data_IF_772608695985
#
_entry.id   IF_772608695985
#
_cell.length_a   1.000
_cell.length_b   1.000
_cell.length_c   1.000
_cell.angle_alpha   90.00
_cell.angle_beta   90.00
_cell.angle_gamma   90.00
#
_symmetry.space_group_name_H-M   'P 1'
#
loop_
_entity.id
_entity.type
_entity.pdbx_description
1 polymer ?
#
# COMPACT_ATOMS: atom_id res chain seq x y z
N UNK A 1 4.64 2.91 22.72
CA UNK A 1 3.96 2.77 21.47
C UNK A 1 2.87 2.00 21.18
N UNK A 2 2.03 1.86 19.82
CA UNK A 2 0.85 1.83 19.35
C UNK A 2 -0.25 0.43 20.06
N UNK A 3 0.75 -0.31 19.94
CA UNK A 3 0.31 -1.89 19.80
C UNK A 3 1.23 -2.03 21.72
N UNK A 4 1.76 -1.52 22.44
CA UNK A 4 2.82 -2.05 23.24
C UNK A 4 1.85 -2.75 24.64
N UNK A 5 2.19 -3.89 24.98
CA UNK A 5 1.55 -4.37 26.41
C UNK A 5 2.99 -5.44 26.94
N UNK A 6 2.95 -4.39 27.92
CA UNK A 6 4.35 -4.42 28.71
C UNK A 6 3.87 -6.19 29.64
N UNK A 7 2.51 -6.17 29.71
CA UNK A 7 2.18 -6.89 30.48
C UNK A 7 2.42 -8.49 30.10
N UNK A 8 1.75 -8.31 28.81
CA UNK A 8 1.57 -10.18 28.20
C UNK A 8 -0.15 -10.63 28.49
N UNK A 9 -1.09 -9.59 29.01
CA UNK A 9 -1.99 -9.85 29.47
C UNK A 9 -3.60 -10.19 28.22
N UNK A 10 -3.14 -8.95 27.52
CA UNK A 10 -4.24 -9.04 26.26
C UNK A 10 -3.54 -10.53 25.48
N UNK A 11 -2.63 -10.50 25.19
CA UNK A 11 -2.37 -11.90 24.36
C UNK A 11 -3.16 -12.91 25.02
N UNK A 12 -2.58 -12.81 26.21
CA UNK A 12 -3.02 -14.24 27.01
C UNK A 12 -4.58 -14.41 26.89
N UNK A 13 -5.34 -13.38 27.54
CA UNK A 13 -7.11 -13.64 27.15
C UNK A 13 -7.39 -13.61 25.79
N UNK A 14 -6.60 -13.13 24.91
CA UNK A 14 -6.53 -13.61 23.00
C UNK A 14 -6.32 -14.82 22.94
N UNK A 15 -5.12 -15.40 23.04
CA UNK A 15 -4.71 -16.87 23.15
C UNK A 15 -6.14 -17.42 23.93
N UNK A 16 -6.18 -17.41 24.70
CA UNK A 16 -7.26 -18.34 25.64
C UNK A 16 -8.57 -17.93 24.71
N UNK A 17 -9.55 -17.21 24.60
CA UNK A 17 -10.52 -17.35 23.47
C UNK A 17 -10.43 -17.78 22.45
N UNK A 18 -9.22 -17.66 21.54
CA UNK A 18 -8.62 -18.51 20.33
C UNK A 18 -9.05 -20.01 20.57
N UNK A 19 -8.29 -20.44 21.45
CA UNK A 19 -7.93 -22.08 21.61
C UNK A 19 -9.67 -22.57 22.29
N UNK A 20 -10.23 -21.80 23.15
CA UNK A 20 -11.90 -22.06 23.27
C UNK A 20 -12.68 -22.25 22.12
N UNK A 21 -12.34 -21.27 21.08
CA UNK A 21 -13.22 -20.98 20.08
C UNK A 21 -12.57 -22.26 18.85
N UNK A 22 -10.83 -22.85 19.27
CA UNK A 22 -10.83 -23.81 18.30
C UNK A 22 -11.20 -25.20 18.78
N UNK A 23 -11.04 -25.32 20.17
CA UNK A 23 -11.47 -26.51 20.68
C UNK A 23 -13.02 -26.78 20.34
N UNK A 24 -13.95 -25.99 20.78
CA UNK A 24 -15.06 -25.93 20.24
C UNK A 24 -15.43 -26.17 18.68
N UNK A 25 -14.95 -25.58 17.57
CA UNK A 25 -14.72 -26.10 16.18
C UNK A 25 -14.42 -27.39 16.29
N UNK A 26 -13.23 -27.84 16.66
CA UNK A 26 -12.51 -29.00 15.99
C UNK A 26 -13.80 -30.36 17.14
N UNK A 27 -14.38 -29.86 18.22
CA UNK A 27 -14.73 -30.66 18.80
C UNK A 27 -16.58 -31.23 17.41
N UNK A 28 -16.89 -30.03 17.25
CA UNK A 28 -17.55 -29.97 16.29
C UNK A 28 -17.52 -30.70 14.70
N UNK A 29 -16.53 -30.63 14.62
CA UNK A 29 -15.72 -31.18 13.56
C UNK A 29 -15.67 -33.30 13.90
N UNK A 30 -15.01 -33.15 14.89
CA UNK A 30 -15.01 -34.58 15.46
C UNK A 30 -16.20 -35.67 15.29
N UNK A 31 -17.91 -34.57 16.03
CA UNK A 31 -18.74 -35.14 15.75
C UNK A 31 -19.45 -35.57 14.58
N UNK A 32 -19.33 -34.24 13.73
CA UNK A 32 -20.00 -34.48 12.18
C UNK A 32 -19.25 -35.68 11.44
N UNK A 33 -17.65 -35.32 11.63
CA UNK A 33 -17.02 -36.76 11.22
C UNK A 33 -17.64 -38.30 11.51
N UNK A 34 -17.41 -38.37 13.08
CA UNK A 34 -18.21 -39.55 13.36
C UNK A 34 -19.61 -40.06 13.50
N UNK A 35 -20.27 -39.00 12.67
CA UNK A 35 -21.82 -39.05 12.61
C UNK A 35 -21.97 -39.34 11.01
N UNK A 36 -21.00 -39.04 10.24
CA UNK A 36 -20.91 -39.52 8.88
C UNK A 36 -20.46 -41.24 8.80
N UNK A 37 -19.37 -41.00 9.65
CA UNK A 37 -18.71 -42.56 9.54
C UNK A 37 -19.66 -43.75 10.37
N UNK A 38 -21.35 -43.26 10.68
CA UNK A 38 -22.17 -43.88 11.53
C UNK A 38 -21.47 -44.67 12.73
N UNK A 39 -20.62 -44.15 13.28
CA UNK A 39 -19.86 -44.94 14.69
C UNK A 39 -20.35 -44.38 15.36
N UNK A 40 -21.52 -43.42 15.89
CA UNK A 40 -22.22 -43.04 17.07
C UNK A 40 -23.67 -42.94 16.73
N UNK A 41 -24.39 -44.28 17.22
CA UNK A 41 -25.79 -43.67 17.37
C UNK A 41 -26.45 -43.45 17.87
N UNK A 42 -26.06 -42.30 19.39
CA UNK A 42 -26.64 -41.37 19.94
C UNK A 42 -27.25 -40.39 19.05
N UNK A 43 -28.73 -40.09 18.86
CA UNK A 43 -30.11 -39.72 18.10
C UNK A 43 -29.40 -38.27 18.78
N UNK A 44 -29.20 -37.63 19.86
CA UNK A 44 -28.75 -36.23 20.39
C UNK A 44 -27.70 -35.97 20.16
N UNK A 45 -26.71 -36.59 20.05
CA UNK A 45 -25.35 -36.45 19.54
C UNK A 45 -25.44 -35.98 18.42
N UNK A 46 -26.18 -36.87 17.00
CA UNK A 46 -25.90 -36.90 15.48
C UNK A 46 -27.41 -35.44 15.27
N UNK A 47 -28.39 -35.28 16.39
CA UNK A 47 -29.02 -34.03 16.06
C UNK A 47 -28.36 -32.70 16.33
N UNK A 48 -27.36 -32.56 17.06
CA UNK A 48 -26.21 -31.61 17.94
C UNK A 48 -25.43 -31.63 16.27
N UNK A 49 -24.40 -32.60 16.36
CA UNK A 49 -23.36 -32.66 14.99
C UNK A 49 -24.06 -32.03 13.48
N UNK A 50 -25.16 -32.70 13.27
CA UNK A 50 -26.10 -32.24 12.14
C UNK A 50 -26.59 -30.63 11.87
N UNK A 51 -26.87 -30.14 13.42
CA UNK A 51 -27.41 -28.49 13.89
C UNK A 51 -26.39 -27.59 13.46
N UNK A 52 -25.12 -28.22 14.13
CA UNK A 52 -23.35 -27.23 13.75
C UNK A 52 -22.79 -27.29 12.39
N UNK A 53 -23.42 -28.37 11.83
CA UNK A 53 -22.79 -28.69 10.62
C UNK A 53 -23.72 -27.69 9.64
N UNK A 54 -25.05 -28.06 9.56
CA UNK A 54 -25.70 -26.86 9.25
C UNK A 54 -25.96 -25.46 9.65
N UNK A 55 -25.62 -25.40 10.89
CA UNK A 55 -25.04 -23.76 11.34
C UNK A 55 -23.82 -23.34 10.72
N UNK A 56 -22.61 -24.03 10.46
CA UNK A 56 -21.18 -23.84 9.53
C UNK A 56 -21.40 -23.42 8.29
N UNK A 57 -22.70 -24.59 7.95
CA UNK A 57 -22.86 -24.21 5.79
C UNK A 57 -23.61 -23.22 6.02
N UNK A 58 -24.56 -22.33 6.43
CA UNK A 58 -25.49 -21.26 6.50
C UNK A 58 -24.26 -20.50 6.96
N UNK A 59 -23.83 -20.24 8.13
CA UNK A 59 -22.54 -18.96 8.41
C UNK A 59 -21.71 -18.69 6.79
N UNK A 60 -21.40 -20.08 6.11
CA UNK A 60 -20.22 -19.71 5.35
C UNK A 60 -21.01 -19.40 4.08
N UNK A 61 -21.85 -19.99 3.66
CA UNK A 61 -22.69 -19.19 2.72
C UNK A 61 -23.26 -17.78 2.85
N UNK A 62 -23.55 -16.92 3.79
CA UNK A 62 -24.04 -16.15 4.02
C UNK A 62 -22.66 -15.10 3.82
N UNK A 63 -21.82 -15.71 4.57
CA UNK A 63 -19.87 -14.99 4.44
C UNK A 63 -19.69 -14.86 3.12
N UNK A 64 -19.53 -15.94 2.04
CA UNK A 64 -19.71 -15.99 0.44
C UNK A 64 -20.35 -14.81 -0.12
N UNK A 65 -21.72 -15.09 0.11
CA UNK A 65 -22.81 -13.99 -0.78
C UNK A 65 -22.38 -12.46 -0.08
N UNK A 66 -22.22 -12.46 1.49
CA UNK A 66 -21.80 -10.86 1.79
C UNK A 66 -20.57 -10.34 1.22
N UNK A 67 -19.63 -11.27 1.10
CA UNK A 67 -18.08 -11.15 0.32
C UNK A 67 -18.10 -10.52 -1.24
N UNK A 68 -19.03 -11.40 -1.89
CA UNK A 68 -19.26 -11.52 -3.29
C UNK A 68 -19.92 -10.34 -3.47
N UNK A 69 -21.24 -9.77 -2.37
CA UNK A 69 -22.22 -8.75 -3.11
C UNK A 69 -21.23 -7.10 -2.88
N UNK A 70 -20.06 -7.30 -1.12
CA UNK A 70 -19.54 -6.01 -0.83
C UNK A 70 -18.67 -5.81 -1.85
N UNK A 71 -17.55 -6.79 -2.53
CA UNK A 71 -16.73 -6.83 -3.67
C UNK A 71 -17.22 -6.55 -4.94
N UNK A 72 -18.69 -6.81 -5.07
CA UNK A 72 -18.76 -6.06 -6.32
C UNK A 72 -19.33 -4.58 -5.93
N UNK A 73 -19.90 -4.38 -5.27
CA UNK A 73 -20.30 -2.98 -4.76
C UNK A 73 -19.08 -2.49 -5.07
N UNK A 74 -17.98 -2.56 -4.38
CA UNK A 74 -16.66 -1.81 -4.06
C UNK A 74 -16.29 -1.59 -5.73
N UNK A 75 -16.34 -2.94 -6.43
CA UNK A 75 -15.72 -2.87 -7.58
C UNK A 75 -16.51 -1.66 -8.78
N UNK A 76 -17.91 -1.59 -8.53
CA UNK A 76 -19.21 -0.70 -8.83
C UNK A 76 -18.36 0.86 -8.76
N UNK A 77 -18.42 0.57 -7.31
CA UNK A 77 -17.80 1.98 -7.18
C UNK A 77 -16.16 2.58 -7.67
N UNK A 78 -15.56 1.87 -7.88
CA UNK A 78 -14.24 1.91 -7.58
C UNK A 78 -13.99 2.23 -9.33
N UNK A 79 -14.82 1.29 -10.12
CA UNK A 79 -14.52 1.57 -11.39
C UNK A 79 -15.60 3.43 -12.01
N UNK A 80 -16.83 3.68 -11.23
CA UNK A 80 -17.19 5.00 -11.87
C UNK A 80 -16.72 6.15 -11.20
N UNK A 81 -15.22 5.82 -10.26
CA UNK A 81 -15.35 6.83 -9.72
C UNK A 81 -13.68 7.06 -10.33
N UNK A 82 -12.97 5.70 -10.74
CA UNK A 82 -11.88 5.86 -11.71
C UNK A 82 -12.05 6.63 -12.63
N UNK A 83 -13.06 6.42 -13.63
CA UNK A 83 -13.52 6.78 -15.13
C UNK A 83 -13.62 7.88 -15.12
N UNK A 84 -14.29 8.63 -14.01
CA UNK A 84 -14.66 10.14 -13.25
C UNK A 84 -13.51 10.85 -13.30
N UNK A 85 -12.47 10.64 -12.62
CA UNK A 85 -11.67 11.03 -12.76
C UNK A 85 -11.05 11.05 -13.73
N UNK A 86 -11.03 9.92 -14.35
CA UNK A 86 -9.74 9.78 -15.63
C UNK A 86 -10.33 10.98 -16.66
N UNK A 87 -12.03 11.03 -16.93
CA UNK A 87 -12.39 12.04 -17.27
C UNK A 87 -12.21 13.70 -17.47
N UNK A 88 -12.69 13.66 -16.53
CA UNK A 88 -12.26 14.86 -15.51
C UNK A 88 -10.66 15.74 -15.85
N UNK A 89 -9.57 14.57 -15.42
CA UNK A 89 -8.10 14.61 -15.69
C UNK A 89 -7.99 15.10 -17.44
N UNK A 90 -8.50 14.22 -18.02
CA UNK A 90 -8.60 14.16 -19.46
C UNK A 90 -8.77 15.71 -20.20
N UNK A 91 -9.94 16.32 -19.49
CA UNK A 91 -10.59 17.60 -19.58
C UNK A 91 -9.53 18.72 -19.38
N UNK A 92 -9.17 18.17 -17.99
CA UNK A 92 -8.12 19.43 -17.36
C UNK A 92 -6.78 19.69 -18.19
N UNK A 93 -6.05 18.66 -18.96
CA UNK A 93 -4.92 18.82 -19.45
C UNK A 93 -5.15 18.97 -21.25
N UNK A 94 -6.56 18.98 -21.62
CA UNK A 94 -6.73 19.60 -22.93
C UNK A 94 -6.79 21.50 -22.57
N UNK A 95 -7.95 21.12 -21.43
CA UNK A 95 -7.60 23.14 -21.52
C UNK A 95 -6.23 23.74 -20.93
N UNK A 96 -5.54 23.27 -19.79
CA UNK A 96 -4.26 23.39 -19.52
C UNK A 96 -3.40 23.44 -20.82
N UNK A 97 -3.59 22.64 -21.81
CA UNK A 97 -2.63 22.51 -23.56
C UNK A 97 -3.55 23.82 -24.44
N UNK A 98 -4.03 23.93 -24.15
CA UNK A 98 -5.05 24.73 -24.84
C UNK A 98 -4.90 26.37 -24.09
N UNK A 99 -4.46 26.82 -23.15
CA UNK A 99 -4.06 27.84 -21.91
C UNK A 99 -3.12 27.91 -21.72
N UNK A 100 -1.76 27.61 -22.23
CA UNK A 100 -0.29 27.26 -21.62
C UNK A 100 0.14 28.67 -20.81
N UNK A 101 -0.22 29.47 -21.08
CA UNK A 101 0.51 30.72 -20.12
C UNK A 101 0.32 30.41 -18.35
N UNK A 102 -0.63 30.09 -18.72
CA UNK A 102 -0.54 30.17 -16.72
C UNK A 102 0.05 28.89 -15.86
N UNK A 103 0.39 27.75 -16.58
CA UNK A 103 1.48 26.76 -16.48
C UNK A 103 2.91 27.15 -16.03
N UNK A 104 3.05 27.96 -17.16
CA UNK A 104 4.62 28.74 -17.61
C UNK A 104 5.03 29.24 -16.47
N UNK A 105 4.04 30.28 -15.71
CA UNK A 105 4.61 31.13 -14.79
C UNK A 105 4.65 30.59 -13.15
N UNK A 106 3.70 29.09 -13.14
CA UNK A 106 3.80 28.54 -12.09
C UNK A 106 5.20 27.40 -11.83
N UNK A 107 6.63 28.33 -11.07
CA UNK A 107 7.52 27.17 -10.72
C UNK A 107 8.01 27.63 -9.69
N UNK A 108 7.38 27.22 -8.45
CA UNK A 108 7.66 27.44 -7.26
C UNK A 108 9.18 26.74 -7.21
N UNK A 109 9.96 27.19 -5.64
CA UNK A 109 11.37 26.54 -5.64
C UNK A 109 11.27 25.21 -4.87
N UNK A 110 11.51 23.93 -5.42
CA UNK A 110 11.48 22.68 -5.62
C UNK A 110 12.62 22.31 -4.57
N UNK A 111 12.66 22.02 -3.47
CA UNK A 111 13.66 20.85 -2.79
C UNK A 111 13.34 19.66 -2.73
N UNK A 112 14.39 18.80 -3.11
CA UNK A 112 14.42 17.16 -2.78
C UNK A 112 14.99 16.75 -1.97
N UNK A 113 14.13 15.49 -0.90
CA UNK A 113 14.69 15.26 -0.13
C UNK A 113 15.05 13.61 0.11
N UNK A 114 16.18 13.23 0.08
CA UNK A 114 16.67 11.85 0.02
C UNK A 114 17.05 10.78 1.21
N UNK A 115 16.25 10.18 2.45
CA UNK A 115 16.99 9.67 3.16
C UNK A 115 17.80 8.35 2.55
N UNK A 116 19.02 8.24 3.28
CA UNK A 116 19.50 7.18 2.77
C UNK A 116 20.17 6.04 3.93
N UNK A 117 20.31 5.15 3.67
CA UNK A 117 21.05 4.19 4.86
C UNK A 117 21.64 3.02 4.30
N UNK A 118 22.85 2.90 3.81
CA UNK A 118 23.72 2.04 3.27
C UNK A 118 23.17 1.77 1.58
N UNK A 119 23.23 2.35 1.12
CA UNK A 119 22.95 2.28 -0.53
C UNK A 119 23.67 2.76 -1.74
N UNK A 120 24.72 2.17 -1.36
CA UNK A 120 25.85 2.56 -2.22
C UNK A 120 26.02 1.98 -3.82
N UNK A 121 25.15 0.81 -3.52
CA UNK A 121 24.58 0.11 -5.10
C UNK A 121 24.24 1.02 -6.08
N UNK A 122 22.91 1.76 -5.82
CA UNK A 122 22.13 2.70 -5.96
C UNK A 122 22.34 3.80 -6.28
N UNK A 123 22.52 4.76 -5.11
CA UNK A 123 22.40 6.16 -4.83
C UNK A 123 23.06 7.18 -5.94
N UNK A 124 23.83 6.65 -6.23
CA UNK A 124 24.26 7.03 -7.60
C UNK A 124 23.81 7.56 -8.86
N UNK A 125 22.68 6.33 -9.69
CA UNK A 125 21.89 6.40 -10.38
C UNK A 125 20.11 7.28 -10.29
N UNK A 126 20.26 7.27 -8.62
CA UNK A 126 18.50 7.75 -8.48
C UNK A 126 19.75 9.65 -8.44
N UNK A 127 20.71 9.91 -8.18
CA UNK A 127 20.84 11.35 -8.12
C UNK A 127 20.78 11.75 -9.33
N UNK A 128 21.80 11.21 -10.26
CA UNK A 128 21.53 11.40 -11.98
C UNK A 128 20.57 10.93 -12.50
N UNK A 129 19.27 10.46 -12.19
CA UNK A 129 18.55 10.64 -12.89
C UNK A 129 17.26 11.90 -12.24
N UNK A 130 17.75 12.00 -10.82
CA UNK A 130 16.92 14.31 -10.74
C UNK A 130 17.94 14.71 -11.56
N UNK A 131 19.19 14.87 -11.84
CA UNK A 131 19.58 16.18 -12.23
C UNK A 131 19.14 16.30 -13.75
N UNK A 132 18.63 15.04 -14.30
CA UNK A 132 18.50 15.07 -15.81
C UNK A 132 16.76 15.58 -15.54
N UNK A 133 16.07 16.15 -14.90
CA UNK A 133 14.91 16.75 -14.66
C UNK A 133 14.88 17.93 -15.74
N UNK A 134 13.53 17.76 -16.22
CA UNK A 134 13.20 19.24 -17.17
C UNK A 134 12.62 20.30 -16.02
N UNK A 135 12.81 20.00 -15.10
CA UNK A 135 12.16 21.14 -13.87
C UNK A 135 13.30 21.58 -13.22
N UNK A 136 13.91 23.19 -13.04
CA UNK A 136 15.04 23.73 -12.43
C UNK A 136 14.66 23.43 -11.14
N UNK A 137 15.79 22.71 -10.43
CA UNK A 137 15.49 22.33 -8.84
C UNK A 137 16.71 23.25 -7.92
N UNK A 138 15.65 23.62 -6.79
CA UNK A 138 17.03 24.41 -5.88
C UNK A 138 17.69 23.72 -5.44
N UNK A 139 17.60 22.37 -4.66
CA UNK A 139 18.50 21.63 -4.06
C UNK A 139 18.12 20.59 -4.45
N UNK A 140 19.05 19.16 -4.36
CA UNK A 140 19.03 17.95 -3.72
C UNK A 140 19.67 17.49 -1.97
N UNK A 141 18.78 17.53 -1.31
CA UNK A 141 18.91 16.90 -0.16
C UNK A 141 19.28 15.66 0.54
N UNK A 142 20.43 15.01 0.67
CA UNK A 142 20.17 14.00 0.61
C UNK A 142 21.14 13.76 2.34
N UNK A 143 20.18 13.04 3.12
CA UNK A 143 19.97 12.64 4.52
C UNK A 143 20.62 11.00 5.00
N UNK A 144 22.07 11.17 4.78
CA UNK A 144 22.54 9.84 5.39
C UNK A 144 22.33 9.59 6.90
N UNK A 145 21.43 8.53 6.84
CA UNK A 145 20.85 8.07 8.49
C UNK A 145 22.23 7.15 8.81
N UNK A 146 23.15 7.33 9.08
CA UNK A 146 24.46 7.07 9.30
C UNK A 146 24.88 5.35 8.37
N UNK A 147 24.94 6.09 7.38
CA UNK A 147 25.66 4.45 6.25
C UNK A 147 27.11 3.84 7.32
N UNK A 148 27.04 2.84 6.81
CA UNK A 148 28.46 2.01 7.32
C UNK A 148 29.40 1.58 6.09
N UNK A 149 28.50 1.49 4.78
CA UNK A 149 29.36 1.07 3.62
C UNK A 149 29.50 2.47 3.01
N UNK A 150 29.88 2.64 1.66
CA UNK A 150 30.74 3.36 0.72
C UNK A 150 29.83 4.50 0.20
N UNK A 151 28.24 4.70 0.65
CA UNK A 151 27.50 5.36 0.16
C UNK A 151 27.73 7.04 0.29
N UNK A 152 28.13 7.39 1.39
CA UNK A 152 28.49 8.74 1.72
C UNK A 152 29.61 9.15 1.01
N UNK A 153 30.63 8.11 1.08
CA UNK A 153 31.96 8.87 0.03
C UNK A 153 31.66 8.74 -1.21
N UNK A 154 30.66 7.83 -2.03
CA UNK A 154 30.45 7.94 -3.29
C UNK A 154 29.68 9.27 -3.49
N UNK A 155 28.71 9.85 -2.73
CA UNK A 155 27.84 11.16 -2.70
C UNK A 155 28.99 12.22 -3.12
N UNK A 156 30.19 12.32 -1.78
CA UNK A 156 31.38 13.26 -1.59
C UNK A 156 31.99 13.13 -3.02
N UNK A 157 32.37 12.29 -3.79
CA UNK A 157 33.24 12.47 -4.41
C UNK A 157 32.67 12.60 -5.85
N UNK A 158 31.41 12.06 -6.20
CA UNK A 158 30.73 12.31 -7.36
C UNK A 158 29.89 13.81 -7.46
N UNK A 159 29.79 13.88 -6.47
CA UNK A 159 28.95 15.27 -6.34
C UNK A 159 29.41 16.60 -5.80
N UNK A 160 30.71 16.69 -5.05
CA UNK A 160 30.96 17.81 -4.33
C UNK A 160 31.28 19.15 -5.48
N UNK A 161 31.11 19.26 -6.25
CA UNK A 161 31.21 20.46 -7.20
C UNK A 161 29.74 20.81 -7.89
N UNK A 162 29.15 20.12 -7.85
CA UNK A 162 27.68 20.61 -7.81
C UNK A 162 27.09 21.28 -6.67
N UNK A 163 26.32 22.21 -6.89
CA UNK A 163 26.23 23.45 -6.24
C UNK A 163 24.71 23.21 -5.53
N UNK A 164 23.81 22.13 -6.28
CA UNK A 164 22.50 21.55 -6.33
C UNK A 164 22.13 20.15 -5.50
N UNK A 165 23.47 19.72 -5.32
CA UNK A 165 23.37 18.46 -4.42
C UNK A 165 24.07 18.53 -3.18
N UNK A 166 23.71 18.61 -2.21
CA UNK A 166 23.86 18.69 -0.54
C UNK A 166 23.63 17.04 0.06
N UNK A 167 24.73 16.82 1.22
CA UNK A 167 24.75 15.77 1.79
C UNK A 167 24.95 16.31 3.39
N UNK A 168 23.67 15.77 4.17
CA UNK A 168 24.44 15.99 5.39
C UNK A 168 23.74 14.15 6.11
N UNK A 169 24.96 14.23 6.95
CA UNK A 169 25.15 12.98 7.76
C UNK A 169 24.47 13.16 9.38
N UNK A 170 24.09 12.23 9.39
CA UNK A 170 23.59 11.92 11.05
C UNK A 170 23.74 10.76 11.54
N UNK A 171 23.53 10.40 13.05
CA UNK A 171 23.52 9.01 13.60
C UNK A 171 22.19 8.34 13.28
N UNK A 172 21.91 7.39 13.11
CA UNK A 172 21.14 6.45 12.52
C UNK A 172 19.65 6.54 13.94
N UNK A 173 18.67 7.41 13.02
CA UNK A 173 17.70 7.69 13.89
C UNK A 173 16.12 6.90 13.14
N UNK A 174 16.46 6.54 12.07
CA UNK A 174 15.28 5.75 11.13
C UNK A 174 14.58 7.10 10.07
N UNK A 175 14.63 6.41 8.74
CA UNK A 175 13.68 7.01 8.18
C UNK A 175 12.74 8.60 8.04
N UNK A 176 12.02 8.32 9.03
CA UNK A 176 11.26 9.51 9.63
C UNK A 176 11.61 10.72 10.49
N UNK A 177 12.74 10.00 11.14
CA UNK A 177 13.89 11.10 11.63
C UNK A 177 14.59 11.84 10.77
N UNK A 178 15.30 11.31 9.32
CA UNK A 178 15.76 11.87 8.12
C UNK A 178 14.99 12.64 7.59
N UNK A 179 13.76 12.39 7.65
CA UNK A 179 13.05 13.16 6.51
C UNK A 179 12.53 14.59 7.14
N UNK A 180 12.05 14.14 8.94
CA UNK A 180 12.33 15.44 9.35
C UNK A 180 13.21 16.69 9.28
N UNK A 181 14.70 16.43 9.72
CA UNK A 181 15.77 16.70 9.45
C UNK A 181 15.97 17.52 7.82
N UNK A 182 15.54 16.40 7.48
CA UNK A 182 15.36 16.97 5.71
C UNK A 182 14.16 18.46 5.77
N UNK A 183 13.12 18.23 5.88
CA UNK A 183 12.35 19.26 6.31
C UNK A 183 12.43 20.67 6.83
N UNK A 184 13.37 20.41 7.84
CA UNK A 184 13.72 21.62 8.40
C UNK A 184 14.94 22.27 7.59
N UNK A 185 15.72 22.01 7.05
CA UNK A 185 17.08 22.41 6.50
C UNK A 185 16.78 22.59 4.73
N UNK A 186 15.58 22.31 4.48
CA UNK A 186 15.25 22.51 2.61
C UNK A 186 14.44 24.09 3.00
N UNK A 187 14.83 24.90 1.54
CA UNK A 187 14.21 26.18 1.62
C UNK A 187 13.49 26.23 -0.08
N UNK A 188 12.81 25.32 -0.53
CA UNK A 188 11.84 24.77 -1.18
C UNK A 188 10.25 25.20 -0.65
N UNK A 189 9.45 25.82 -1.55
CA UNK A 189 8.63 26.04 -1.29
C UNK A 189 7.43 24.68 -0.90
N UNK A 190 7.84 23.49 -2.54
CA UNK A 190 7.54 22.51 -2.56
C UNK A 190 8.73 21.21 -2.16
N UNK A 191 8.33 20.45 -1.34
CA UNK A 191 9.46 19.49 -0.87
C UNK A 191 8.88 18.19 -1.37
N UNK A 192 10.04 17.59 -2.63
CA UNK A 192 9.53 16.42 -2.83
C UNK A 192 10.10 14.93 -1.83
N UNK A 193 9.63 14.53 -1.28
CA UNK A 193 10.28 12.83 -1.21
C UNK A 193 10.40 11.63 -2.10
N UNK A 194 12.00 11.12 -2.06
CA UNK A 194 11.93 9.81 -2.90
C UNK A 194 12.66 8.67 -1.97
N UNK A 195 12.45 7.54 -2.13
CA UNK A 195 13.51 6.43 -1.50
C UNK A 195 14.52 6.38 -2.62
N UNK A 196 16.03 6.12 -1.79
CA UNK A 196 17.42 6.22 -2.74
C UNK A 196 17.26 4.83 -3.87
N UNK A 197 16.31 4.04 -3.64
CA UNK A 197 15.91 2.84 -4.62
C UNK A 197 14.96 3.55 -6.04
N UNK A 198 14.67 4.83 -6.11
CA UNK A 198 13.37 5.64 -6.89
C UNK A 198 14.20 6.22 -7.89
N UNK A 199 14.41 5.62 -9.00
CA UNK A 199 14.27 6.68 -10.32
C UNK A 199 13.50 7.84 -11.17
N UNK A 200 13.18 8.95 -11.04
CA UNK A 200 12.31 9.44 -11.96
C UNK A 200 12.54 9.58 -12.94
N UNK A 201 11.63 9.54 -13.99
CA UNK A 201 11.20 10.18 -15.15
C UNK A 201 11.62 11.56 -15.32
N UNK A 202 12.36 11.90 -16.49
CA UNK A 202 12.57 13.72 -16.28
C UNK A 202 11.36 14.40 -16.36
N UNK A 203 10.38 14.13 -16.62
CA UNK A 203 9.33 15.14 -16.50
C UNK A 203 8.75 15.09 -15.07
N UNK A 204 8.76 14.11 -14.16
CA UNK A 204 8.02 13.56 -13.06
C UNK A 204 8.20 14.79 -12.59
N UNK A 205 8.80 15.83 -12.43
CA UNK A 205 8.95 16.59 -11.01
C UNK A 205 7.85 17.77 -11.54
N UNK A 206 8.40 17.85 -12.83
CA UNK A 206 6.94 19.41 -13.55
C UNK A 206 5.69 18.78 -13.44
N UNK A 207 5.44 17.22 -13.65
CA UNK A 207 4.21 16.89 -13.14
C UNK A 207 3.94 16.57 -11.84
N UNK A 208 4.52 16.23 -11.21
CA UNK A 208 3.82 16.61 -9.73
C UNK A 208 3.59 18.09 -9.04
N UNK A 209 4.53 19.18 -9.47
CA UNK A 209 4.66 20.71 -9.01
C UNK A 209 3.60 20.86 -9.38
N UNK A 210 3.03 21.33 -10.54
CA UNK A 210 2.03 21.87 -11.69
C UNK A 210 0.64 21.66 -10.68
N UNK A 211 0.42 21.02 -10.13
CA UNK A 211 -0.93 19.93 -9.16
C UNK A 211 -1.25 21.65 -8.04
N UNK A 212 0.22 21.82 -7.41
CA UNK A 212 0.06 22.85 -6.33
C UNK A 212 -0.31 24.34 -6.79
N UNK A 213 -0.23 24.74 -8.08
CA UNK A 213 -1.37 25.83 -7.94
C UNK A 213 -2.67 25.86 -7.68
N UNK A 214 -2.93 24.70 -7.15
CA UNK A 214 -4.62 25.02 -6.49
C UNK A 214 -4.01 25.08 -4.68
N UNK A 215 -4.22 26.18 -4.16
CA UNK A 215 -3.55 26.23 -2.82
C UNK A 215 -3.91 25.53 -1.79
N UNK A 216 -5.38 24.63 -2.47
CA UNK A 216 -6.09 23.46 -1.33
C UNK A 216 -5.22 22.25 -1.33
N UNK A 217 -4.07 22.14 -2.29
CA UNK A 217 -3.19 20.70 -2.43
C UNK A 217 -2.29 20.74 -1.31
N UNK A 218 -2.63 19.64 -0.71
CA UNK A 218 -1.42 19.55 0.25
C UNK A 218 -0.12 18.63 0.04
N UNK A 219 -0.58 17.56 -0.74
CA UNK A 219 0.37 16.76 -0.93
C UNK A 219 0.01 16.10 -2.74
N UNK A 220 0.88 15.83 -3.48
CA UNK A 220 0.54 15.30 -4.56
C UNK A 220 1.34 13.73 -4.72
N UNK A 221 1.17 12.54 -4.98
CA UNK A 221 1.00 11.28 -5.06
C UNK A 221 1.74 10.84 -6.75
N UNK A 222 2.79 10.63 -6.87
CA UNK A 222 2.85 10.12 -8.55
C UNK A 222 2.61 8.66 -8.79
N UNK A 223 2.54 8.26 -9.74
CA UNK A 223 2.74 6.70 -10.91
C UNK A 223 4.19 5.64 -10.57
N UNK A 224 4.27 5.34 -9.49
CA UNK A 224 5.42 4.35 -9.29
C UNK A 224 4.97 3.01 -9.92
N UNK A 225 5.62 2.10 -10.42
CA UNK A 225 6.29 1.78 -11.41
C UNK A 225 7.38 0.53 -10.87
N UNK A 226 7.04 -0.47 -10.86
CA UNK A 226 8.07 -1.65 -11.06
C UNK A 226 9.23 -2.14 -12.46
N UNK A 227 10.43 -1.06 -11.65
CA UNK A 227 11.92 -1.06 -12.53
C UNK A 227 12.13 -2.41 -12.87
N UNK A 228 12.37 -3.51 -11.87
CA UNK A 228 13.43 -4.98 -11.77
C UNK A 228 12.34 -6.32 -12.03
N UNK A 229 11.82 -5.95 -13.18
CA UNK A 229 10.52 -7.23 -13.62
C UNK A 229 11.39 -8.80 -14.06
N UNK A 230 11.90 -9.38 -13.29
CA UNK A 230 13.08 -10.39 -13.36
C UNK A 230 12.49 -11.80 -13.07
N UNK A 231 11.31 -11.63 -12.28
CA UNK A 231 11.12 -12.75 -11.95
C UNK A 231 9.24 -12.98 -11.48
N UNK A 232 8.60 -14.31 -11.64
CA UNK A 232 7.35 -14.32 -11.32
C UNK A 232 7.20 -13.25 -10.29
N UNK A 233 7.61 -13.62 -8.96
CA UNK A 233 7.58 -12.51 -7.49
C UNK A 233 7.07 -10.89 -7.91
N UNK A 234 8.33 -10.45 -8.36
CA UNK A 234 8.08 -9.05 -9.08
C UNK A 234 7.11 -8.85 -10.44
N UNK A 235 6.68 -9.72 -11.31
CA UNK A 235 6.03 -9.39 -12.26
C UNK A 235 4.81 -9.77 -11.54
N UNK A 236 4.50 -10.66 -10.09
CA UNK A 236 3.16 -10.49 -9.77
C UNK A 236 3.20 -8.93 -9.20
N UNK A 237 3.64 -8.59 -8.67
CA UNK A 237 3.94 -6.90 -7.77
C UNK A 237 4.06 -6.30 -9.32
N UNK A 238 4.21 -6.24 -9.95
CA UNK A 238 4.05 -5.30 -11.22
C UNK A 238 2.67 -5.39 -11.78
N UNK A 239 1.95 -6.22 -11.74
CA UNK A 239 0.52 -6.37 -12.07
C UNK A 239 -0.21 -6.07 -10.87
N UNK A 240 -0.19 -5.82 -9.39
CA UNK A 240 -0.60 -5.46 -8.17
C UNK A 240 -0.44 -3.80 -8.13
N UNK A 241 0.66 -3.42 -8.67
CA UNK A 241 1.19 -2.01 -8.79
C UNK A 241 0.19 -1.23 -9.40
N UNK A 242 0.15 -1.71 -10.69
CA UNK A 242 -0.44 -1.48 -12.12
C UNK A 242 -1.92 -1.36 -12.10
N UNK A 243 -2.64 -2.18 -11.14
CA UNK A 243 -3.79 -2.38 -10.63
C UNK A 243 -4.45 -1.12 -9.87
N UNK A 244 -3.75 -0.85 -8.55
CA UNK A 244 -3.71 -0.35 -7.02
C UNK A 244 -3.78 1.34 -8.15
N UNK A 245 -2.66 1.65 -9.00
CA UNK A 245 -2.14 2.89 -8.91
C UNK A 245 -3.28 3.52 -9.99
N UNK A 246 -3.48 2.72 -11.25
CA UNK A 246 -4.91 3.05 -12.10
C UNK A 246 -6.19 2.95 -11.77
N UNK A 247 -6.52 1.84 -11.02
CA UNK A 247 -7.96 1.83 -10.26
C UNK A 247 -8.33 2.84 -8.80
N UNK A 248 -7.42 1.96 -7.87
CA UNK A 248 -7.88 2.32 -6.99
C UNK A 248 -7.35 3.87 -6.41
N UNK A 249 -6.16 4.26 -6.51
CA UNK A 249 -5.60 5.86 -6.66
C UNK A 249 -6.64 6.78 -6.88
N UNK A 250 -7.10 6.37 -8.02
CA UNK A 250 -7.30 7.16 -9.53
C UNK A 250 -8.92 7.68 -8.63
N UNK A 251 -9.91 6.49 -8.06
CA UNK A 251 -10.75 6.45 -7.47
C UNK A 251 -11.45 7.12 -6.33
N UNK A 252 -10.35 6.78 -5.37
CA UNK A 252 -9.71 7.62 -4.17
C UNK A 252 -9.36 8.95 -4.69
N UNK A 253 -8.94 9.10 -5.19
CA UNK A 253 -8.53 11.00 -5.72
C UNK A 253 -9.73 12.00 -5.51
N UNK A 254 -10.52 11.01 -6.77
CA UNK A 254 -11.88 11.86 -7.12
C UNK A 254 -13.00 11.85 -5.95
N UNK A 255 -12.57 10.79 -5.23
CA UNK A 255 -13.36 10.62 -3.65
C UNK A 255 -12.41 11.61 -2.59
N UNK A 256 -11.70 11.86 -2.70
CA UNK A 256 -11.00 13.00 -1.98
C UNK A 256 -10.31 12.61 -0.56
N UNK A 257 -9.78 11.29 -0.90
CA UNK A 257 -9.55 10.07 0.08
C UNK A 257 -8.46 8.85 -0.43
N UNK A 258 -7.88 9.45 -1.13
CA UNK A 258 -6.36 8.83 -0.82
C UNK A 258 -5.70 8.73 0.53
N UNK A 259 -5.76 7.48 0.89
CA UNK A 259 -4.82 6.63 2.14
C UNK A 259 -3.39 6.65 2.07
N UNK A 260 -3.26 7.05 1.09
CA UNK A 260 -1.44 6.90 1.05
C UNK A 260 -0.86 7.80 -0.12
N UNK A 261 0.10 8.12 0.36
CA UNK A 261 0.74 9.33 -0.40
C UNK A 261 2.10 8.62 -0.76
N UNK A 262 2.99 8.06 -1.31
CA UNK A 262 3.70 6.95 -1.38
C UNK A 262 5.06 7.92 -1.14
N UNK A 263 6.08 6.81 -0.03
CA UNK A 263 7.56 8.00 0.14
C UNK A 263 8.17 7.54 -1.11
N UNK A 264 7.76 6.83 -2.04
CA UNK A 264 8.80 6.45 -2.98
C UNK A 264 8.79 7.95 -4.38
N UNK A 265 7.25 8.34 -4.29
CA UNK A 265 6.92 9.23 -5.14
C UNK A 265 5.75 10.11 -4.82
N UNK A 266 6.31 11.05 -3.94
CA UNK A 266 5.86 12.10 -3.48
C UNK A 266 6.36 13.77 -3.22
N UNK A 267 5.32 14.61 -3.34
CA UNK A 267 5.57 16.01 -3.53
C UNK A 267 4.40 16.37 -2.38
N UNK A 268 5.31 17.33 -1.65
CA UNK A 268 4.22 18.16 -0.41
C UNK A 268 4.35 19.39 -0.62
N UNK A 269 3.52 20.44 0.33
CA UNK A 269 3.50 21.83 0.53
C UNK A 269 4.14 21.83 1.47
N UNK A 270 5.64 22.53 1.65
CA UNK A 270 5.98 22.41 3.10
C UNK A 270 5.46 23.03 4.31
N UNK A 271 4.85 23.97 3.91
CA UNK A 271 3.97 25.03 5.07
C UNK A 271 3.22 24.03 5.93
N UNK A 272 2.46 23.52 5.22
CA UNK A 272 1.54 21.99 5.62
C UNK A 272 2.12 21.07 6.24
N UNK A 273 2.97 20.70 6.41
CA UNK A 273 3.62 19.16 6.74
C UNK A 273 4.64 20.22 8.26
N UNK A 274 5.26 21.06 7.73
CA UNK A 274 5.74 21.86 9.07
C UNK A 274 4.43 22.35 9.66
N UNK A 275 3.73 22.71 9.58
CA UNK A 275 1.87 23.34 10.61
C UNK A 275 1.48 21.63 10.70
N UNK A 276 1.48 21.04 10.15
CA UNK A 276 1.15 19.00 10.96
C UNK A 276 2.22 18.43 11.88
N UNK A 277 3.00 19.17 11.68
CA UNK A 277 4.59 18.54 12.88
C UNK A 277 4.67 17.25 12.09
N UNK A 278 5.31 17.59 11.00
CA UNK A 278 6.33 16.71 10.26
C UNK A 278 6.15 15.23 10.07
N UNK A 279 6.66 14.26 10.30
CA UNK A 279 6.71 12.91 10.16
C UNK A 279 6.47 12.82 11.53
N UNK A 280 6.17 11.79 12.34
CA UNK A 280 5.66 10.85 13.51
C UNK A 280 6.67 9.75 13.15
N UNK A 281 7.51 9.63 14.17
CA UNK A 281 8.91 8.45 14.30
C UNK A 281 8.11 7.31 14.59
N UNK A 282 6.77 6.83 15.20
CA UNK A 282 6.34 5.80 16.26
C UNK A 282 5.48 5.11 15.31
N UNK A 283 5.61 5.48 14.09
CA UNK A 283 5.00 5.11 13.04
C UNK A 283 5.89 4.52 12.24
N UNK A 284 5.40 2.93 11.24
CA UNK A 284 6.43 2.29 10.35
C UNK A 284 5.77 2.28 8.92
N UNK A 285 4.46 2.88 8.79
CA UNK A 285 4.13 3.79 7.31
C UNK A 285 3.78 5.41 7.71
N UNK A 286 5.26 6.03 7.87
CA UNK A 286 5.07 7.05 8.36
C UNK A 286 4.42 8.31 7.42
N UNK A 287 4.57 7.67 6.25
CA UNK A 287 3.99 8.20 4.95
C UNK A 287 1.98 8.06 5.05
N UNK A 288 1.77 7.03 5.19
CA UNK A 288 0.38 6.55 5.38
C UNK A 288 0.07 7.80 6.57
N UNK A 289 0.44 7.54 7.81
CA UNK A 289 0.37 8.50 8.82
C UNK A 289 0.41 10.17 8.37
N UNK A 290 1.09 10.14 8.15
CA UNK A 290 0.75 12.23 7.45
C UNK A 290 -0.21 11.86 6.82
N UNK A 291 -0.43 11.32 5.58
CA UNK A 291 -1.34 11.02 4.87
C UNK A 291 -2.92 11.42 5.68
N UNK A 292 -3.30 10.63 6.45
CA UNK A 292 -4.34 10.71 7.25
C UNK A 292 -4.59 12.28 8.35
N UNK A 293 -3.64 12.67 8.54
CA UNK A 293 -3.34 13.67 9.24
C UNK A 293 -3.78 15.50 7.95
N UNK A 294 -3.08 15.25 6.98
CA UNK A 294 -3.37 15.93 5.65
C UNK A 294 -5.17 16.10 5.25
N UNK A 295 -5.63 14.75 5.22
CA UNK A 295 -7.07 14.52 5.07
C UNK A 295 -7.56 15.06 5.97
N UNK A 296 -7.60 14.88 7.73
CA UNK A 296 -8.35 15.88 8.50
C UNK A 296 -7.96 16.79 8.51
N UNK A 297 -7.07 17.30 8.35
CA UNK A 297 -6.81 18.97 8.19
C UNK A 297 -7.72 19.14 7.31
N UNK A 298 -8.09 18.84 6.51
CA UNK A 298 -9.29 19.29 5.12
C UNK A 298 -8.52 19.27 3.71
N UNK A 299 -7.23 19.29 3.80
CA UNK A 299 -6.42 19.53 2.47
C UNK A 299 -6.55 18.15 1.33
N UNK A 300 -6.57 18.44 0.09
CA UNK A 300 -6.33 18.07 -0.99
C UNK A 300 -5.03 16.86 -1.01
N UNK A 301 -5.71 15.89 -1.54
CA UNK A 301 -4.26 15.05 -2.12
C UNK A 301 -5.00 14.64 -3.45
N UNK A 302 -3.54 14.96 -4.25
CA UNK A 302 -3.80 14.74 -5.69
C UNK A 302 -2.65 13.42 -6.55
N UNK A 303 -3.65 12.35 -7.22
CA UNK A 303 -2.99 11.58 -7.64
C UNK A 303 -1.95 12.07 -9.16
N UNK A 304 -0.84 12.82 -9.54
CA UNK A 304 -0.85 12.62 -10.69
C UNK A 304 0.10 11.59 -11.82
N UNK A 305 -1.09 10.82 -12.83
CA UNK A 305 -0.66 9.48 -13.80
C UNK A 305 0.50 9.65 -14.46
N UNK A 306 0.88 10.98 -14.75
CA UNK A 306 1.85 10.95 -15.65
C UNK A 306 3.38 11.31 -14.62
N UNK A 307 3.27 11.33 -13.54
CA UNK A 307 4.16 11.47 -12.37
C UNK A 307 4.74 10.19 -12.36
N UNK A 308 5.62 9.55 -13.52
CA UNK A 308 6.60 8.25 -13.43
C UNK A 308 7.74 8.27 -12.70
N UNK A 309 7.69 7.43 -12.14
CA UNK A 309 9.31 6.62 -11.32
C UNK A 309 8.62 5.60 -11.10
N UNK A 310 10.53 4.41 -11.00
CA UNK A 310 10.68 3.07 -11.34
C UNK A 310 11.36 2.84 -9.65
N UNK A 311 10.72 2.14 -8.97
CA UNK A 311 11.13 1.68 -8.09
C UNK A 311 11.55 -0.22 -7.98
N UNK A 312 12.32 -0.65 -7.39
CA UNK A 312 12.98 -2.08 -7.15
C UNK A 312 12.41 -3.02 -6.00
N UNK A 313 11.68 -3.60 -5.63
CA UNK A 313 10.86 -4.44 -5.76
C UNK A 313 11.69 -5.38 -5.39
N UNK A 314 11.02 -6.27 -4.39
CA UNK A 314 11.43 -7.30 -3.51
C UNK A 314 11.86 -8.47 -4.53
N UNK A 315 12.86 -8.87 -5.06
CA UNK A 315 13.16 -10.30 -5.93
C UNK A 315 12.77 -11.80 -5.17
N UNK A 316 12.97 -11.60 -3.52
CA UNK A 316 13.04 -13.32 -3.42
C UNK A 316 11.55 -12.90 -2.29
N UNK A 317 11.03 -13.81 -1.98
CA UNK A 317 9.96 -14.06 -1.01
C UNK A 317 10.47 -13.79 0.38
N UNK A 318 11.56 -13.89 1.01
CA UNK A 318 11.71 -13.64 2.26
C UNK A 318 11.91 -12.08 2.17
N UNK A 319 12.02 -11.55 1.37
CA UNK A 319 12.23 -10.02 0.92
C UNK A 319 10.74 -8.75 1.35
N UNK A 320 10.37 -9.61 0.45
CA UNK A 320 8.95 -9.94 -0.18
C UNK A 320 7.75 -9.50 1.43
N UNK A 321 7.93 -10.84 2.38
CA UNK A 321 7.40 -10.88 3.46
C UNK A 321 7.93 -9.38 3.91
N UNK A 322 9.23 -9.29 4.17
CA UNK A 322 9.98 -7.93 5.40
C UNK A 322 9.38 -7.19 4.86
N UNK A 323 8.85 -6.27 3.44
CA UNK A 323 8.22 -5.71 3.42
C UNK A 323 6.87 -5.46 3.38
N UNK A 324 5.95 -5.97 2.91
CA UNK A 324 4.84 -6.06 3.22
C UNK A 324 4.28 -6.34 4.51
N UNK A 325 4.96 -6.81 5.22
CA UNK A 325 4.83 -6.96 6.84
C UNK A 325 5.04 -5.59 7.55
N UNK A 326 5.81 -4.68 6.80
CA UNK A 326 6.26 -3.54 7.76
C UNK A 326 5.02 -2.77 7.02
N UNK A 327 4.45 -2.38 6.03
CA UNK A 327 3.57 -1.77 5.40
C UNK A 327 2.48 -2.22 5.80
N UNK A 328 2.17 -3.82 6.36
CA UNK A 328 0.78 -4.22 6.63
C UNK A 328 0.66 -3.70 8.61
N UNK A 329 1.97 -4.04 8.88
CA UNK A 329 1.67 -3.10 10.17
C UNK A 329 1.48 -2.09 10.57
N UNK A 330 2.23 -1.27 9.58
CA UNK A 330 1.91 0.26 9.88
C UNK A 330 0.87 1.12 9.90
N UNK A 331 0.15 0.32 8.47
CA UNK A 331 -1.32 0.41 8.04
C UNK A 331 -2.15 0.32 9.24
N UNK A 332 -1.98 -0.89 10.25
CA UNK A 332 -2.96 -0.86 11.43
C UNK A 332 -2.16 -0.09 12.49
N UNK A 333 -1.31 0.26 12.53
CA UNK A 333 -1.26 1.08 13.86
C UNK A 333 -1.27 2.69 13.35
N UNK A 334 -1.31 2.93 12.05
CA UNK A 334 -2.31 4.44 11.74
C UNK A 334 -3.56 4.05 11.48
N UNK A 335 -4.23 3.10 11.73
CA UNK A 335 -5.43 2.92 12.06
C UNK A 335 -5.83 3.01 13.03
N UNK A 336 -5.09 2.56 14.32
CA UNK A 336 -5.49 2.48 15.47
C UNK A 336 -5.30 3.63 16.10
N UNK A 337 -4.13 4.34 16.19
CA UNK A 337 -3.72 6.07 16.67
C UNK A 337 -5.06 7.03 15.83
N UNK A 338 -5.22 6.68 14.68
CA UNK A 338 -5.84 7.82 13.96
C UNK A 338 -7.56 7.00 14.42
N UNK A 339 -8.06 6.34 15.12
CA UNK A 339 -9.36 5.85 15.04
C UNK A 339 -10.36 6.62 15.32
N UNK A 340 -9.73 7.76 16.60
CA UNK A 340 -10.95 8.32 16.62
C UNK A 340 -10.75 9.36 16.13
N UNK A 341 -9.83 10.00 15.25
CA UNK A 341 -9.58 10.87 14.26
C UNK A 341 -10.83 10.88 13.19
N UNK A 342 -10.61 9.90 12.79
CA UNK A 342 -10.98 9.16 11.11
C UNK A 342 -12.56 8.91 11.72
N UNK A 343 -13.20 8.42 13.11
CA UNK A 343 -14.52 8.04 12.91
C UNK A 343 -14.91 9.90 13.17
N UNK A 344 -14.41 10.66 13.56
CA UNK A 344 -14.66 11.87 13.51
C UNK A 344 -14.34 13.12 12.18
N UNK A 345 -13.91 12.15 11.01
CA UNK A 345 -13.38 12.83 10.40
C UNK A 345 -14.51 13.81 9.40
N UNK A 346 -13.91 15.29 9.44
CA UNK A 346 -14.93 15.83 8.15
C UNK A 346 -15.21 15.47 6.90
N UNK A 347 -14.01 14.13 6.45
CA UNK A 347 -13.75 13.53 5.16
C UNK A 347 -14.72 12.42 5.72
N UNK A 348 -15.94 12.36 4.69
CA UNK A 348 -16.73 11.58 4.41
C UNK A 348 -16.60 10.14 4.21
N UNK A 349 -15.83 10.22 2.30
CA UNK A 349 -15.23 9.35 2.00
C UNK A 349 -14.06 8.66 2.74
N UNK A 350 -13.08 9.29 3.14
CA UNK A 350 -11.99 8.70 4.01
C UNK A 350 -12.81 7.63 5.08
N UNK A 351 -14.08 8.44 5.70
CA UNK A 351 -14.78 7.54 7.10
C UNK A 351 -15.62 6.67 6.51
N UNK A 352 -16.33 6.68 5.66
CA UNK A 352 -17.60 5.57 4.70
C UNK A 352 -17.24 4.94 3.68
N UNK A 353 -16.25 5.26 3.05
CA UNK A 353 -15.18 4.65 1.85
C UNK A 353 -13.99 3.83 2.15
N UNK A 354 -13.18 5.12 2.28
CA UNK A 354 -11.73 4.51 2.08
C UNK A 354 -11.26 3.30 3.55
N UNK A 355 -11.37 3.84 4.69
CA UNK A 355 -11.30 2.77 5.61
C UNK A 355 -12.18 1.59 5.98
N UNK A 356 -13.37 1.48 5.27
CA UNK A 356 -13.74 0.15 5.01
C UNK A 356 -13.26 -0.46 4.31
N UNK A 357 -13.48 -0.21 2.95
CA UNK A 357 -12.54 -0.30 1.69
C UNK A 357 -11.45 -1.31 2.49
N UNK A 358 -10.39 -0.56 2.96
CA UNK A 358 -9.15 -1.14 3.42
C UNK A 358 -9.53 -2.42 4.45
N UNK A 359 -10.48 -2.21 5.51
CA UNK A 359 -10.47 -3.61 6.62
C UNK A 359 -11.34 -4.35 5.67
N UNK A 360 -12.37 -3.93 4.69
CA UNK A 360 -12.36 -5.13 3.62
C UNK A 360 -11.17 -5.81 3.17
N UNK A 361 -10.65 -5.39 2.43
CA UNK A 361 -9.58 -5.74 2.07
C UNK A 361 -8.60 -6.83 3.44
N UNK A 362 -8.25 -6.24 3.83
CA UNK A 362 -7.28 -7.16 5.31
C UNK A 362 -8.46 -8.38 5.80
N UNK A 363 -9.70 -8.47 6.03
CA UNK A 363 -10.91 -8.85 5.97
C UNK A 363 -10.78 -10.43 4.91
N UNK A 364 -10.37 -9.96 3.55
CA UNK A 364 -10.35 -11.16 2.77
C UNK A 364 -8.63 -11.55 2.52
N UNK A 365 -8.10 -11.22 3.07
CA UNK A 365 -6.76 -11.46 3.27
C UNK A 365 -6.62 -12.82 4.55
N UNK A 366 -6.82 -12.53 5.44
CA UNK A 366 -7.50 -13.09 7.11
C UNK A 366 -8.02 -14.17 6.41
N UNK A 367 -9.46 -14.19 5.96
CA UNK A 367 -10.49 -15.21 5.49
C UNK A 367 -9.73 -16.36 4.18
N UNK A 368 -9.06 -15.73 3.64
CA UNK A 368 -8.58 -16.50 2.49
C UNK A 368 -8.17 -18.12 2.80
N UNK A 369 -7.41 -18.50 3.36
CA UNK A 369 -7.09 -20.03 3.39
C UNK A 369 -8.06 -21.07 4.17
N UNK A 370 -9.15 -19.91 5.08
CA UNK A 370 -10.42 -20.64 5.57
C UNK A 370 -11.47 -20.92 4.07
N UNK A 371 -11.42 -19.82 3.36
CA UNK A 371 -12.58 -19.75 1.93
C UNK A 371 -11.67 -21.30 1.18
N UNK A 372 -10.34 -21.24 0.98
CA UNK A 372 -10.24 -22.42 0.11
C UNK A 372 -9.85 -23.20 0.47
N UNK A 373 -9.54 -24.01 1.74
CA UNK A 373 -9.95 -24.88 2.67
C UNK A 373 -11.58 -24.88 2.22
N UNK A 374 -12.45 -24.66 2.44
CA UNK A 374 -14.27 -25.04 2.59
C UNK A 374 -14.25 -25.38 0.73
N UNK A 375 -14.13 -24.18 0.11
CA UNK A 375 -13.98 -24.58 -1.13
C UNK A 375 -13.64 -26.07 -2.21
N UNK A 376 -12.20 -25.94 -1.27
CA UNK A 376 -11.70 -27.43 -1.82
C UNK A 376 -12.30 -29.02 -1.11
N UNK A 377 -13.38 -28.73 0.19
CA UNK A 377 -14.10 -29.70 0.90
C UNK A 377 -15.33 -29.74 0.07
N UNK A 378 -16.12 -28.32 -0.68
CA UNK A 378 -17.22 -28.63 -1.09
C UNK A 378 -16.86 -29.12 -2.70
N UNK A 379 -16.01 -28.86 -2.91
CA UNK A 379 -15.41 -29.44 -4.79
C UNK A 379 -15.58 -30.51 -4.60
N UNK A 380 -14.99 -31.19 -3.69
CA UNK A 380 -15.13 -32.73 -3.29
C UNK A 380 -16.30 -33.61 -3.04
N UNK A 381 -17.29 -32.22 -2.56
CA UNK A 381 -18.49 -32.86 -2.22
C UNK A 381 -19.61 -33.37 -3.41
N UNK A 382 -18.92 -32.39 -4.84
CA UNK A 382 -19.84 -32.45 -5.94
C UNK A 382 -21.09 -30.79 -5.84
N UNK A 383 -20.33 -30.18 -4.95
CA UNK A 383 -21.44 -28.99 -4.89
C UNK A 383 -21.41 -27.94 -6.10
N UNK A 384 -22.02 -28.07 -7.13
CA UNK A 384 -21.88 -27.61 -8.24
C UNK A 384 -21.89 -26.00 -8.36
N UNK A 385 -22.57 -25.42 -7.37
CA UNK A 385 -23.24 -24.01 -7.51
C UNK A 385 -22.03 -23.20 -7.11
N UNK A 386 -20.58 -23.64 -6.00
CA UNK A 386 -19.49 -23.04 -5.37
C UNK A 386 -18.40 -23.03 -6.82
N UNK A 387 -18.24 -23.53 -8.28
CA UNK A 387 -17.75 -23.38 -9.35
C UNK A 387 -18.18 -21.93 -9.72
N UNK A 388 -19.97 -21.59 -9.72
CA UNK A 388 -20.12 -20.16 -10.34
C UNK A 388 -19.57 -19.04 -9.41
N UNK A 389 -19.39 -19.35 -8.01
CA UNK A 389 -18.81 -18.18 -7.42
C UNK A 389 -17.39 -17.87 -7.62
N UNK A 390 -17.04 -19.03 -7.97
CA UNK A 390 -15.32 -18.87 -8.10
C UNK A 390 -15.10 -18.19 -9.41
N UNK A 391 -15.95 -18.47 -10.23
CA UNK A 391 -15.77 -18.21 -11.97
C UNK A 391 -15.76 -16.70 -11.31
N UNK A 392 -17.21 -16.32 -10.37
CA UNK A 392 -17.25 -14.54 -10.65
C UNK A 392 -16.26 -13.75 -9.65
N UNK A 393 -15.69 -14.53 -8.63
CA UNK A 393 -14.39 -14.02 -8.00
C UNK A 393 -13.71 -13.95 -9.57
N UNK A 394 -13.18 -14.87 -10.11
CA UNK A 394 -11.90 -14.91 -11.18
C UNK A 394 -12.08 -13.63 -12.21
N UNK A 395 -13.42 -13.35 -12.76
CA UNK A 395 -13.66 -12.77 -13.50
C UNK A 395 -13.53 -11.60 -12.89
N UNK A 396 -13.99 -10.88 -11.71
CA UNK A 396 -14.17 -9.74 -11.10
C UNK A 396 -12.52 -9.14 -10.80
N UNK A 397 -11.69 -10.10 -10.77
CA UNK A 397 -10.05 -9.86 -10.38
C UNK A 397 -9.77 -9.73 -11.52
N UNK A 398 -9.75 -10.23 -12.90
CA UNK A 398 -9.16 -10.10 -14.17
C UNK A 398 -10.18 -8.87 -15.26
N UNK A 399 -11.17 -8.80 -14.42
CA UNK A 399 -11.77 -7.12 -15.20
C UNK A 399 -11.12 -6.11 -14.76
N UNK A 400 -10.76 -5.58 -12.57
CA UNK A 400 -10.31 -5.29 -12.48
C UNK A 400 -8.74 -4.35 -12.99
N UNK A 401 -7.90 -6.25 -13.30
CA UNK A 401 -6.68 -5.67 -14.24
C UNK A 401 -6.89 -5.54 -15.02
N UNK A 402 -7.72 -5.98 -16.40
CA UNK A 402 -7.94 -5.79 -17.25
C UNK A 402 -8.07 -4.14 -17.82
N UNK A 403 -8.99 -4.00 -16.82
CA UNK A 403 -9.66 -2.16 -16.64
C UNK A 403 -8.38 -1.43 -16.28
N UNK A 404 -7.29 -1.64 -15.43
CA UNK A 404 -6.48 -0.61 -15.25
C UNK A 404 -5.25 -0.79 -15.93
N UNK A 405 -4.89 -1.62 -16.69
CA UNK A 405 -3.70 -2.29 -17.87
C UNK A 405 -4.42 -0.99 -18.63
N UNK A 406 -5.57 -1.06 -19.35
CA UNK A 406 -5.84 -0.14 -20.05
C UNK A 406 -6.03 1.16 -20.27
N UNK A 407 -6.08 1.42 -19.14
CA UNK A 407 -6.03 2.83 -18.43
C UNK A 407 -5.31 3.24 -17.99
N UNK A 408 -4.11 2.69 -17.72
CA UNK A 408 -2.60 2.89 -17.64
C UNK A 408 -1.71 2.99 -18.63
N UNK A 409 -2.45 2.68 -20.04
CA UNK A 409 -1.90 2.18 -21.26
C UNK A 409 -0.71 1.13 -21.36
N UNK A 410 -1.19 0.18 -20.28
CA UNK A 410 0.32 -0.67 -19.74
C UNK A 410 0.42 -2.24 -20.85
N UNK A 411 1.27 -2.37 -21.31
CA UNK A 411 1.24 -3.95 -21.73
C UNK A 411 0.52 -5.02 -21.50
N UNK A 412 -0.31 -5.72 -22.14
CA UNK A 412 -1.25 -6.59 -21.36
C UNK A 412 -0.79 -7.79 -21.58
N UNK A 413 0.47 -8.29 -21.84
CA UNK A 413 1.38 -9.86 -21.70
C UNK A 413 1.50 -10.28 -20.54
N UNK A 414 1.77 -9.43 -19.29
CA UNK A 414 1.56 -9.77 -17.86
C UNK A 414 0.35 -10.74 -17.51
N UNK A 415 -1.05 -10.06 -17.75
CA UNK A 415 -2.23 -10.71 -17.44
C UNK A 415 -2.27 -12.19 -17.78
N UNK A 416 -1.63 -12.80 -18.48
CA UNK A 416 -1.58 -14.50 -18.61
C UNK A 416 -0.90 -14.68 -17.48
N UNK A 417 -0.15 -14.09 -16.44
CA UNK A 417 0.13 -14.44 -15.13
C UNK A 417 -1.30 -14.66 -14.03
N UNK A 418 -2.11 -13.96 -14.39
CA UNK A 418 -2.85 -13.43 -13.22
C UNK A 418 -3.50 -14.48 -12.67
N UNK A 419 -3.78 -15.29 -13.01
CA UNK A 419 -4.53 -16.67 -12.45
C UNK A 419 -3.58 -17.24 -11.46
N UNK A 420 -2.27 -17.24 -12.10
CA UNK A 420 -0.90 -17.97 -10.87
C UNK A 420 -0.77 -16.91 -9.55
N UNK A 421 -0.53 -15.63 -10.32
CA UNK A 421 -0.67 -14.84 -9.25
C UNK A 421 -1.76 -14.71 -8.14
N UNK A 422 -3.21 -15.53 -8.53
CA UNK A 422 -3.97 -15.54 -7.71
C UNK A 422 -3.79 -16.70 -6.49
N UNK A 423 -3.70 -17.64 -7.22
CA UNK A 423 -3.03 -18.78 -6.30
C UNK A 423 -1.78 -18.66 -5.42
N UNK A 424 -0.95 -18.05 -5.92
CA UNK A 424 0.31 -17.81 -4.99
C UNK A 424 0.48 -16.66 -4.22
N UNK A 425 0.74 -15.48 -5.11
CA UNK A 425 0.53 -14.30 -4.38
C UNK A 425 -0.39 -14.06 -3.46
N UNK A 426 -1.89 -14.24 -3.60
CA UNK A 426 -3.17 -14.12 -3.00
C UNK A 426 -2.15 -14.30 -1.08
N UNK A 427 -2.34 -16.13 -1.35
CA UNK A 427 -1.16 -16.84 0.27
C UNK A 427 -0.18 -16.04 0.96
N UNK A 428 0.59 -15.46 0.43
CA UNK A 428 1.62 -14.77 0.40
C UNK A 428 1.09 -13.31 1.41
N UNK A 429 0.56 -12.74 0.64
CA UNK A 429 -0.57 -11.69 1.35
C UNK A 429 -1.09 -11.31 2.33
N UNK A 430 -1.86 -13.02 2.66
CA UNK A 430 -2.33 -13.06 3.35
C UNK A 430 -1.76 -14.06 4.73
N UNK A 431 -0.19 -14.69 4.27
CA UNK A 431 0.40 -14.86 5.57
C UNK A 431 0.86 -13.51 6.19
N UNK A 432 1.23 -12.60 5.58
CA UNK A 432 1.86 -11.19 5.77
C UNK A 432 0.75 -10.37 6.79
N UNK A 433 -0.34 -10.22 6.05
CA UNK A 433 -1.47 -9.94 6.99
C UNK A 433 -1.65 -10.43 8.41
N UNK A 434 -1.89 -11.67 8.45
CA UNK A 434 -1.56 -12.64 9.68
C UNK A 434 -0.77 -12.38 10.69
N UNK A 435 0.42 -12.13 9.83
CA UNK A 435 1.76 -11.81 10.62
C UNK A 435 1.38 -10.75 11.58
N UNK A 436 1.54 -9.40 10.47
CA UNK A 436 1.03 -8.20 11.41
C UNK A 436 0.09 -8.19 12.37
N UNK A 437 -1.20 -8.73 11.48
CA UNK A 437 -2.68 -8.81 12.87
C UNK A 437 -1.80 -9.59 14.24
N UNK A 438 -1.65 -10.47 14.13
CA UNK A 438 -1.09 -11.09 15.43
C UNK A 438 0.33 -10.39 15.93
N UNK A 439 1.11 -9.82 15.33
CA UNK A 439 2.27 -9.67 15.66
C UNK A 439 1.48 -7.62 16.87
N UNK A 440 0.76 -7.12 16.34
CA UNK A 440 -0.08 -6.02 16.89
C UNK A 440 -0.74 -6.19 18.01
N UNK A 441 -1.55 -7.44 18.15
CA UNK A 441 -2.20 -8.32 19.02
C UNK A 441 -1.56 -8.29 20.49
N UNK A 442 0.03 -8.85 19.90
CA UNK A 442 0.74 -9.62 20.63
C UNK A 442 1.40 -8.51 21.43
N UNK A 443 1.45 -7.01 20.68
CA UNK A 443 2.08 -5.98 21.44
C UNK A 443 3.61 -5.71 21.15
N UNK A 444 4.42 -6.37 20.32
CA UNK A 444 5.50 -6.85 19.57
C UNK A 444 6.05 -5.25 19.11
N UNK A 445 7.20 -5.21 19.62
CA UNK A 445 7.93 -4.02 19.14
C UNK A 445 8.33 -4.49 17.84
N UNK A 446 8.71 -3.65 16.60
CA UNK A 446 8.38 -4.25 15.24
C UNK A 446 9.73 -2.79 14.59
N UNK A 447 10.82 -3.23 14.33
CA UNK A 447 11.46 -2.27 14.10
C UNK A 447 11.68 -2.12 12.27
N UNK A 448 12.35 -1.27 12.19
CA UNK A 448 12.44 -1.33 10.71
C UNK A 448 13.67 -1.43 10.16
N UNK A 449 13.68 -2.44 9.03
CA UNK A 449 14.48 -3.68 8.80
C UNK A 449 14.86 -3.04 6.99
N UNK A 450 15.90 -3.02 7.02
CA UNK A 450 16.58 -2.60 5.46
C UNK A 450 16.47 -3.81 4.67
N UNK A 451 16.38 -3.96 3.52
CA UNK A 451 16.01 -4.55 2.53
C UNK A 451 17.24 -4.61 1.55
N UNK A 452 17.77 -6.10 1.00
CA UNK A 452 19.37 -5.89 -0.08
C UNK A 452 18.41 -5.74 -1.20
N UNK A 453 19.53 -4.51 -1.92
CA UNK A 453 19.04 -3.92 -3.08
C UNK A 453 20.18 -4.82 -4.40
N UNK A 454 19.88 -4.93 -5.30
CA UNK A 454 20.45 -5.56 -6.35
C UNK A 454 20.73 -4.70 -7.23
N UNK A 455 19.91 -3.55 -7.15
CA UNK A 455 20.55 -2.45 -8.39
C UNK A 455 19.93 -2.61 -10.30
N UNK A 456 19.05 -3.57 -9.83
CA UNK A 456 18.57 -4.60 -11.10
C UNK A 456 17.27 -3.34 -11.95
N UNK A 457 17.66 -2.22 -11.63
CA UNK A 457 16.09 -1.57 -11.98
C UNK A 457 16.49 -1.26 -13.63
N UNK A 458 15.82 -1.56 -14.50
CA UNK A 458 15.42 -1.62 -15.90
C UNK A 458 15.75 -0.70 -16.92
N UNK A 459 15.07 0.67 -16.00
CA UNK A 459 15.13 1.95 -16.23
C UNK A 459 16.62 2.77 -16.00
N UNK A 460 17.12 2.35 -17.36
CA UNK A 460 18.28 3.73 -17.22
C UNK A 460 18.01 5.29 -17.74
#
# INVERSE_FOLDING_TARGET
>A
MIFEDNTGQRWLKIKLLLSVVLLVFLIGLLLYGLNLYKIIHFPLINAIAINFANGIKIFFISYLLMTIVLGFLRMIIIFYFCFRQHRRKKVLREYISANKTYMEYYKPPVSIIIPVYNEEVIIRRTIDALLKSNYSLTEILIIDDGSTDQTASIIKESYSDNPTVKLLQTKNNGKASALNLGFQQTIGEIVITLDADTVFHPETISYLVQNFSDPQVAAVTGNCKIGNRKNQLTLWQHIEYVTSQNLEKRAFEELGSITVVSGSNSAWRRMVVEELGYYHTDNLAEDTELTIRILNAGHKIIYEDRAISYEECPETVKDFVKQRFRWSYGVLQTAWKHKKSILYSPNKSLKYFAVPSLLFSYLLFLTSPIIDILFIIALLSGTTSIYLFAILFYLTDALNSIVAFKIGKEKMRPLVWLFFQRLGYRYLLGYVTWKAVISALRGKHVHWGKLERTGNNLYK
#
